data_IF_654145157841
#
_entry.id   IF_654145157841
#
_cell.length_a   1.000
_cell.length_b   1.000
_cell.length_c   1.000
_cell.angle_alpha   90.00
_cell.angle_beta   90.00
_cell.angle_gamma   90.00
#
_symmetry.space_group_name_H-M   'P 1'
#
loop_
_entity.id
_entity.type
_entity.pdbx_description
1 polymer ?
#
# COMPACT_ATOMS: atom_id res chain seq x y z
N UNK A 1 -15.19 62.65 -12.60
CA UNK A 1 -16.12 62.20 -11.06
C UNK A 1 -16.77 60.49 -11.16
N UNK A 2 -16.73 60.17 -12.83
CA UNK A 2 -17.20 58.93 -13.51
C UNK A 2 -16.29 58.02 -12.93
N UNK A 3 -14.47 58.19 -13.41
CA UNK A 3 -13.90 57.29 -13.54
C UNK A 3 -13.18 56.45 -11.86
N UNK A 4 -13.28 57.53 -11.06
CA UNK A 4 -12.52 57.06 -9.81
C UNK A 4 -13.65 56.17 -9.03
N UNK A 5 -14.76 56.07 -9.71
CA UNK A 5 -16.24 55.32 -8.94
C UNK A 5 -15.94 53.98 -9.71
N UNK A 6 -15.85 53.76 -10.77
CA UNK A 6 -15.46 52.61 -11.30
C UNK A 6 -14.18 51.73 -10.93
N UNK A 7 -12.92 52.54 -10.80
CA UNK A 7 -12.04 51.90 -9.98
C UNK A 7 -11.97 51.16 -8.48
N UNK A 8 -12.60 51.78 -7.54
CA UNK A 8 -13.20 51.83 -6.44
C UNK A 8 -14.37 50.31 -6.04
N UNK A 9 -15.40 50.10 -7.09
CA UNK A 9 -15.89 48.75 -7.34
C UNK A 9 -15.61 47.55 -8.22
N UNK A 10 -14.21 47.94 -8.82
CA UNK A 10 -13.22 46.72 -9.28
C UNK A 10 -12.53 46.04 -8.31
N UNK A 11 -11.53 46.93 -7.46
CA UNK A 11 -11.17 46.61 -6.78
C UNK A 11 -12.00 46.26 -5.24
N UNK A 12 -13.09 46.67 -4.88
CA UNK A 12 -14.14 45.57 -3.76
C UNK A 12 -14.71 44.46 -4.23
N UNK A 13 -14.88 44.38 -5.89
CA UNK A 13 -15.72 43.07 -6.48
C UNK A 13 -13.76 41.79 -5.99
N UNK A 14 -12.64 42.16 -6.70
CA UNK A 14 -11.64 41.65 -6.28
C UNK A 14 -11.16 41.09 -4.90
N UNK A 15 -11.44 41.80 -3.82
CA UNK A 15 -11.38 41.73 -2.31
C UNK A 15 -12.73 41.00 -2.35
N UNK A 16 -13.35 40.73 -2.65
CA UNK A 16 -14.67 39.93 -2.35
C UNK A 16 -14.31 38.77 -2.85
N UNK A 17 -14.32 38.28 -4.10
CA UNK A 17 -13.67 37.17 -4.90
C UNK A 17 -12.66 36.48 -4.00
N UNK A 18 -11.34 37.16 -3.58
CA UNK A 18 -10.04 36.99 -2.76
C UNK A 18 -10.59 36.29 -1.89
N UNK A 19 -11.83 36.97 -1.20
CA UNK A 19 -12.17 36.43 0.38
C UNK A 19 -12.77 35.08 0.03
N UNK A 20 -13.68 34.90 -0.64
CA UNK A 20 -14.13 33.62 -1.20
C UNK A 20 -13.24 32.48 -1.51
N UNK A 21 -12.50 32.80 -2.02
CA UNK A 21 -11.89 32.17 -2.51
C UNK A 21 -10.64 31.37 -1.39
N UNK A 22 -10.10 32.38 -0.70
CA UNK A 22 -8.94 32.16 0.81
C UNK A 22 -10.48 31.04 1.43
N UNK A 23 -11.17 31.53 1.76
CA UNK A 23 -12.55 30.57 2.54
C UNK A 23 -12.91 29.10 2.26
N UNK A 24 -12.83 28.71 1.21
CA UNK A 24 -12.86 27.67 0.54
C UNK A 24 -11.59 26.96 0.48
N UNK A 25 -10.85 27.40 -0.22
CA UNK A 25 -9.10 26.93 0.50
C UNK A 25 -9.49 26.89 2.28
N UNK A 26 -9.38 27.17 3.08
CA UNK A 26 -9.39 27.19 4.29
C UNK A 26 -10.70 26.24 4.63
N UNK A 27 -11.27 25.53 3.93
CA UNK A 27 -12.67 24.41 4.11
C UNK A 27 -11.53 23.18 3.73
N UNK A 28 -11.34 23.20 2.80
CA UNK A 28 -10.26 22.61 2.01
C UNK A 28 -8.94 22.12 3.18
N UNK A 29 -8.87 23.12 3.90
CA UNK A 29 -7.80 22.66 5.09
C UNK A 29 -8.19 21.68 6.27
N UNK A 30 -7.55 20.21 6.02
CA UNK A 30 -7.74 19.72 7.40
C UNK A 30 -7.82 20.19 8.60
N UNK A 31 -8.66 20.29 9.17
CA UNK A 31 -8.84 21.03 10.68
C UNK A 31 -6.76 20.49 11.60
N UNK A 32 -6.34 21.68 12.01
CA UNK A 32 -5.14 21.58 12.80
C UNK A 32 -5.48 19.93 13.65
N UNK A 33 -6.31 19.91 14.16
CA UNK A 33 -6.99 18.33 14.81
C UNK A 33 -6.70 17.34 13.99
N UNK A 34 -7.33 17.43 12.80
CA UNK A 34 -7.43 16.21 11.75
C UNK A 34 -5.79 16.06 11.36
N UNK A 35 -4.97 17.01 11.49
CA UNK A 35 -3.74 16.67 11.01
C UNK A 35 -3.13 16.26 12.13
N UNK A 36 -2.89 16.09 12.83
CA UNK A 36 -1.99 16.11 13.92
C UNK A 36 -2.84 14.79 14.46
N UNK A 37 -3.91 14.52 14.33
CA UNK A 37 -4.19 12.46 14.73
C UNK A 37 -3.73 12.25 13.44
N UNK A 38 -3.29 12.59 12.47
CA UNK A 38 -3.16 11.52 11.51
C UNK A 38 -1.61 11.04 11.54
N UNK A 39 -1.19 12.42 12.16
CA UNK A 39 0.02 12.10 12.49
C UNK A 39 0.21 11.20 13.67
N UNK A 40 -0.09 11.89 14.68
CA UNK A 40 0.25 10.62 15.75
C UNK A 40 -0.37 9.19 15.70
N UNK A 41 -1.40 8.98 14.65
CA UNK A 41 -1.85 7.31 13.85
C UNK A 41 -0.78 7.07 13.32
N UNK A 42 0.38 7.48 12.43
CA UNK A 42 1.40 7.50 11.61
C UNK A 42 2.51 7.16 12.37
N UNK A 43 2.78 7.32 13.40
CA UNK A 43 3.46 7.10 14.30
C UNK A 43 3.27 5.69 15.26
N UNK A 44 2.02 5.37 15.04
CA UNK A 44 1.62 3.72 15.33
C UNK A 44 2.51 2.73 14.35
N UNK A 45 2.51 3.20 12.82
CA UNK A 45 3.50 2.15 12.36
C UNK A 45 4.71 1.77 12.51
N UNK A 46 5.69 2.98 13.11
CA UNK A 46 6.97 3.01 14.10
C UNK A 46 7.08 2.61 15.22
N UNK A 47 6.09 2.42 16.08
CA UNK A 47 5.53 1.55 17.10
C UNK A 47 5.45 -0.31 16.81
N UNK A 48 4.60 -0.59 15.67
CA UNK A 48 4.52 -1.29 15.55
C UNK A 48 5.51 -2.83 15.68
N UNK A 49 6.46 -2.95 15.07
CA UNK A 49 7.36 -3.60 15.18
C UNK A 49 7.76 -4.21 16.35
N UNK A 50 7.99 -3.03 17.37
CA UNK A 50 8.06 -3.45 18.82
C UNK A 50 6.92 -4.03 19.74
N UNK A 51 5.41 -3.31 19.47
CA UNK A 51 4.59 -4.31 19.97
C UNK A 51 4.25 -5.60 19.25
N UNK A 52 4.14 -5.60 18.14
CA UNK A 52 4.40 -6.74 17.45
C UNK A 52 5.24 -7.79 17.96
N UNK A 53 6.81 -7.57 18.42
CA UNK A 53 7.75 -8.39 18.92
C UNK A 53 7.13 -8.95 20.38
N UNK A 54 7.03 -7.97 20.69
CA UNK A 54 6.13 -8.41 22.48
C UNK A 54 5.20 -9.14 22.23
N UNK A 55 4.19 -9.73 21.46
CA UNK A 55 2.97 -10.17 21.29
C UNK A 55 3.61 -11.36 20.51
N UNK A 56 4.58 -11.56 20.10
CA UNK A 56 5.35 -12.70 19.48
C UNK A 56 6.00 -13.96 20.67
N UNK A 57 6.95 -12.77 21.54
CA UNK A 57 7.28 -13.64 22.84
C UNK A 57 6.38 -14.14 23.31
N UNK A 58 5.31 -13.59 24.12
CA UNK A 58 4.45 -14.16 24.69
C UNK A 58 2.96 -14.28 24.47
N UNK A 59 2.83 -14.83 23.44
CA UNK A 59 1.16 -14.94 23.14
C UNK A 59 1.68 -16.03 21.96
N UNK A 60 0.49 -16.74 21.79
CA UNK A 60 0.68 -17.41 20.56
C UNK A 60 0.53 -17.12 18.98
N UNK A 61 1.21 -17.45 17.59
CA UNK A 61 1.54 -16.86 16.52
C UNK A 61 0.38 -16.53 16.34
N UNK A 62 -0.87 -17.07 16.48
CA UNK A 62 -1.82 -16.63 15.74
C UNK A 62 -2.52 -15.10 16.27
N UNK A 63 -1.65 -14.53 17.33
CA UNK A 63 -1.88 -13.38 17.73
C UNK A 63 -1.61 -11.84 16.87
N UNK A 64 -0.68 -12.30 16.04
CA UNK A 64 0.31 -11.28 15.00
C UNK A 64 -1.00 -11.31 13.71
N UNK A 65 -1.77 -11.93 13.80
CA UNK A 65 -3.26 -11.60 12.92
C UNK A 65 -4.54 -10.51 13.47
N UNK A 66 -4.16 -10.64 14.59
CA UNK A 66 -5.31 -10.01 15.37
C UNK A 66 -4.58 -8.54 15.28
N UNK A 67 -3.03 -8.09 15.53
CA UNK A 67 -2.84 -6.68 15.32
C UNK A 67 -3.02 -5.88 14.30
N UNK A 68 -2.44 -6.78 13.31
CA UNK A 68 -2.80 -6.58 11.91
C UNK A 68 -4.45 -5.91 11.24
N UNK A 69 -5.16 -7.08 11.92
CA UNK A 69 -6.79 -7.00 11.46
C UNK A 69 -7.32 -5.29 12.41
N UNK A 70 -6.34 -5.09 13.86
CA UNK A 70 -7.03 -4.21 14.64
C UNK A 70 -6.39 -3.02 14.10
N UNK A 71 -5.02 -2.76 13.05
CA UNK A 71 -4.80 -1.72 12.57
C UNK A 71 -5.53 -1.33 11.16
N UNK A 72 -5.58 -1.94 10.26
CA UNK A 72 -7.10 -2.14 9.25
C UNK A 72 -8.06 -1.47 9.72
N UNK A 73 -8.54 -2.44 11.17
CA UNK A 73 -9.97 -1.60 11.09
C UNK A 73 -10.24 -0.55 12.06
N UNK A 74 -8.96 0.31 12.63
CA UNK A 74 -8.69 1.58 13.30
C UNK A 74 -8.77 2.51 11.89
N UNK A 75 -7.98 1.94 10.21
CA UNK A 75 -8.01 3.02 9.56
C UNK A 75 -8.85 2.89 8.48
N UNK A 76 -9.77 2.09 8.53
CA UNK A 76 -10.91 2.04 8.07
C UNK A 76 -12.03 2.86 8.78
N UNK A 77 -12.51 2.56 9.66
CA UNK A 77 -12.95 3.71 10.76
C UNK A 77 -12.35 5.26 10.62
N UNK A 78 -11.46 5.42 10.50
CA UNK A 78 -10.75 6.84 10.09
C UNK A 78 -11.07 7.30 8.90
N UNK A 79 -11.43 6.59 7.82
CA UNK A 79 -11.63 7.11 6.63
C UNK A 79 -13.48 7.06 6.44
N UNK A 80 -13.64 6.08 7.21
CA UNK A 80 -15.34 6.68 7.84
C UNK A 80 -15.50 8.49 8.43
N UNK A 81 -14.78 8.35 9.38
CA UNK A 81 -15.14 9.88 9.91
C UNK A 81 -14.37 11.07 9.38
N UNK A 82 -13.44 10.59 8.26
CA UNK A 82 -13.00 11.33 7.62
C UNK A 82 -13.32 12.11 6.06
N UNK A 83 -14.23 10.97 5.93
CA UNK A 83 -15.38 11.57 4.71
C UNK A 83 -16.35 11.91 5.03
N UNK A 84 -16.54 13.18 4.95
CA UNK A 84 -17.74 14.12 5.39
C UNK A 84 -17.96 14.15 3.52
N UNK A 85 -19.09 13.73 3.23
CA UNK A 85 -19.83 13.95 2.22
C UNK A 85 -19.63 13.73 0.72
N UNK A 86 -17.95 13.46 0.10
CA UNK A 86 -18.15 13.06 -1.20
C UNK A 86 -19.05 11.59 -1.41
N UNK A 87 -19.60 12.38 -2.10
CA UNK A 87 -20.49 11.25 -2.98
C UNK A 87 -20.19 10.22 -3.57
N UNK A 88 -19.95 8.74 -2.89
CA UNK A 88 -19.29 7.72 -3.72
C UNK A 88 -19.83 7.50 -4.98
N UNK A 89 -19.09 8.28 -5.96
CA UNK A 89 -19.98 8.38 -7.61
C UNK A 89 -19.81 6.92 -7.67
N UNK A 90 -20.47 5.83 -7.37
CA UNK A 90 -20.75 4.50 -8.00
C UNK A 90 -20.54 4.42 -9.63
N UNK A 91 -21.36 6.04 -10.69
CA UNK A 91 -21.09 6.02 -11.60
C UNK A 91 -19.13 6.04 -12.65
N UNK A 92 -18.45 6.57 -11.78
CA UNK A 92 -17.32 6.14 -11.39
C UNK A 92 -16.60 4.69 -11.87
N UNK A 93 -17.09 4.44 -10.42
CA UNK A 93 -16.70 2.97 -10.61
C UNK A 93 -17.27 2.22 -11.99
N UNK A 94 -18.41 2.11 -12.33
CA UNK A 94 -18.91 1.62 -13.25
C UNK A 94 -18.50 1.73 -14.66
N UNK A 95 -18.25 3.04 -14.34
CA UNK A 95 -17.48 3.65 -16.04
C UNK A 95 -15.97 2.90 -16.25
N UNK A 96 -15.13 3.06 -14.70
CA UNK A 96 -13.87 2.50 -14.62
C UNK A 96 -13.88 1.16 -14.43
N UNK A 97 -12.59 0.43 -14.90
CA UNK A 97 -12.83 -1.00 -15.18
C UNK A 97 -12.40 -1.54 -14.18
N UNK A 98 -14.24 -1.99 -13.48
CA UNK A 98 -14.04 -2.81 -11.99
C UNK A 98 -13.55 -3.75 -11.83
N UNK A 99 -13.40 -4.93 -13.30
CA UNK A 99 -12.82 -6.11 -13.39
C UNK A 99 -11.37 -5.87 -13.31
N UNK A 100 -10.04 -4.90 -14.08
CA UNK A 100 -9.42 -5.41 -13.30
C UNK A 100 -8.75 -4.91 -12.11
N UNK A 101 -9.89 -3.79 -11.44
CA UNK A 101 -9.68 -3.65 -10.05
C UNK A 101 -10.14 -4.44 -9.26
N UNK A 102 -10.65 -5.76 -9.55
CA UNK A 102 -10.83 -6.49 -8.70
C UNK A 102 -9.86 -7.75 -8.74
N UNK A 103 -9.40 -8.25 -9.98
CA UNK A 103 -8.32 -9.26 -10.17
C UNK A 103 -7.16 -8.70 -9.65
N UNK A 104 -6.72 -7.07 -9.83
CA UNK A 104 -5.49 -7.10 -9.56
C UNK A 104 -4.98 -7.36 -8.10
N UNK A 105 -5.45 -7.08 -6.76
CA UNK A 105 -5.44 -8.15 -6.00
C UNK A 105 -5.64 -9.47 -5.87
N UNK A 106 -6.22 -9.88 -6.29
CA UNK A 106 -6.26 -11.42 -6.36
C UNK A 106 -4.78 -11.50 -7.22
N UNK A 107 -4.30 -11.25 -8.31
CA UNK A 107 -3.13 -11.72 -8.87
C UNK A 107 -1.88 -11.08 -8.05
N UNK A 108 -2.05 -10.27 -7.16
CA UNK A 108 -1.07 -9.38 -6.42
C UNK A 108 -0.74 -10.84 -5.62
N UNK A 109 -1.96 -10.92 -4.65
CA UNK A 109 -1.96 -12.02 -4.14
C UNK A 109 -1.39 -13.49 -3.70
N UNK A 110 -1.39 -13.62 -5.33
CA UNK A 110 -1.17 -14.72 -5.86
C UNK A 110 0.27 -15.11 -6.24
N UNK A 111 0.66 -14.01 -6.46
CA UNK A 111 2.19 -13.69 -6.49
C UNK A 111 3.02 -13.68 -5.70
N UNK A 112 2.52 -13.35 -4.30
CA UNK A 112 3.39 -13.28 -3.40
C UNK A 112 3.08 -14.58 -2.21
N UNK A 113 1.67 -15.35 -2.64
CA UNK A 113 2.00 -16.83 -2.12
C UNK A 113 3.39 -17.47 -3.10
N UNK A 114 3.27 -17.32 -3.66
CA UNK A 114 4.61 -17.95 -5.10
C UNK A 114 5.33 -17.78 -4.72
N UNK A 115 5.76 -16.82 -4.52
CA UNK A 115 6.84 -16.25 -3.99
C UNK A 115 7.46 -16.96 -1.86
N UNK A 116 6.56 -17.08 -1.35
CA UNK A 116 6.79 -17.17 -0.17
C UNK A 116 6.61 -18.50 0.11
N UNK A 117 5.86 -19.37 -0.73
CA UNK A 117 6.22 -20.90 -0.71
C UNK A 117 6.87 -21.74 -1.22
N UNK A 118 7.88 -20.94 -2.53
CA UNK A 118 8.95 -20.97 -3.13
C UNK A 118 9.89 -20.77 -2.42
N UNK A 119 10.07 -20.18 -1.72
CA UNK A 119 11.24 -20.41 -0.55
C UNK A 119 11.28 -21.62 0.30
N UNK A 120 10.22 -21.81 0.79
CA UNK A 120 9.73 -22.41 1.77
C UNK A 120 9.99 -23.96 1.66
N UNK A 121 9.81 -24.37 0.85
CA UNK A 121 9.97 -26.10 0.29
C UNK A 121 11.22 -26.54 -0.35
N UNK A 122 12.02 -25.06 -1.44
CA UNK A 122 13.38 -25.76 -1.86
C UNK A 122 12.51 -25.62 -3.40
N UNK A 123 12.76 -24.55 -4.21
CA UNK A 123 12.34 -24.84 -5.74
C UNK A 123 11.79 -25.87 -6.52
N UNK A 124 13.40 -27.17 -6.32
CA UNK A 124 13.17 -28.34 -6.50
C UNK A 124 13.08 -29.73 -6.22
N UNK A 125 12.13 -29.50 -4.88
CA UNK A 125 11.88 -30.94 -4.04
C UNK A 125 10.86 -31.29 -4.08
N UNK A 126 10.72 -32.75 -4.77
CA UNK A 126 9.26 -33.88 -4.77
C UNK A 126 7.79 -33.36 -4.77
N UNK A 127 7.01 -32.28 -3.89
CA UNK A 127 5.87 -31.41 -4.17
C UNK A 127 5.48 -31.02 -5.31
N UNK A 128 6.15 -31.33 -6.13
CA UNK A 128 6.49 -30.03 -7.98
C UNK A 128 5.23 -30.49 -8.46
N UNK A 129 4.26 -31.58 -8.57
CA UNK A 129 3.65 -31.80 -9.68
C UNK A 129 1.91 -31.12 -8.98
N UNK A 130 1.41 -30.88 -7.71
CA UNK A 130 0.73 -30.70 -6.90
C UNK A 130 0.70 -28.92 -6.93
N UNK A 131 2.48 -28.54 -6.63
CA UNK A 131 2.69 -27.17 -6.71
C UNK A 131 2.86 -26.31 -8.51
N UNK A 132 3.17 -27.20 -9.48
CA UNK A 132 3.22 -26.98 -10.79
C UNK A 132 1.38 -26.33 -11.15
N UNK A 133 0.66 -27.33 -10.55
CA UNK A 133 -0.99 -27.26 -10.96
C UNK A 133 -1.56 -26.00 -10.55
N UNK A 134 -0.69 -25.34 -8.92
CA UNK A 134 -1.16 -23.97 -8.44
C UNK A 134 -0.27 -23.18 -8.89
N UNK A 135 1.17 -22.89 -9.41
CA UNK A 135 1.87 -21.95 -9.81
C UNK A 135 1.37 -21.88 -11.60
N UNK A 136 0.55 -22.85 -12.09
CA UNK A 136 0.51 -22.80 -13.32
C UNK A 136 -1.15 -22.08 -13.18
N UNK A 137 -2.15 -22.29 -12.23
CA UNK A 137 -3.54 -21.51 -11.86
C UNK A 137 -2.86 -20.09 -11.93
N UNK A 138 -2.05 -20.40 -10.37
CA UNK A 138 -1.60 -18.15 -10.76
C UNK A 138 -0.91 -17.33 -11.52
N UNK A 139 -0.41 -18.54 -12.80
CA UNK A 139 0.26 -18.14 -14.05
C UNK A 139 -0.67 -17.45 -15.26
N UNK A 140 -1.85 -18.47 -15.11
CA UNK A 140 -3.12 -18.08 -16.22
C UNK A 140 -4.06 -17.24 -15.58
N UNK A 141 -3.86 -16.94 -13.39
CA UNK A 141 -4.87 -15.81 -13.44
C UNK A 141 -3.39 -14.25 -13.76
N UNK A 142 -2.31 -14.48 -13.67
CA UNK A 142 -1.95 -13.50 -14.13
C UNK A 142 -1.78 -13.21 -15.84
N UNK A 143 -1.70 -14.24 -16.67
CA UNK A 143 -2.08 -13.49 -18.07
C UNK A 143 -3.38 -13.51 -18.37
N UNK A 144 -4.61 -14.03 -17.53
CA UNK A 144 -5.70 -13.48 -17.69
C UNK A 144 -5.88 -12.41 -17.48
N UNK A 145 -5.26 -11.86 -16.06
CA UNK A 145 -5.32 -10.16 -16.07
C UNK A 145 -4.49 -8.92 -17.01
N UNK A 146 -3.22 -9.81 -17.09
CA UNK A 146 -2.82 -8.84 -18.55
C UNK A 146 -3.66 -9.06 -19.75
N UNK A 147 -4.11 -9.82 -20.08
CA UNK A 147 -5.44 -10.23 -21.56
C UNK A 147 -6.60 -9.06 -20.84
N UNK A 148 -7.07 -8.79 -19.67
CA UNK A 148 -8.35 -8.09 -19.68
C UNK A 148 -7.79 -6.64 -19.42
N UNK A 149 -6.90 -6.29 -18.76
CA UNK A 149 -6.04 -5.19 -18.86
C UNK A 149 -5.84 -4.52 -20.08
N UNK A 150 -5.49 -5.28 -20.85
CA UNK A 150 -4.84 -5.33 -22.36
C UNK A 150 -5.95 -4.58 -23.41
N UNK A 151 -7.21 -5.71 -23.02
CA UNK A 151 -8.36 -5.63 -24.04
C UNK A 151 -9.66 -4.66 -24.02
N UNK A 152 -9.34 -4.23 -22.66
CA UNK A 152 -10.50 -3.12 -22.15
C UNK A 152 -9.78 -1.72 -22.48
N UNK A 153 -11.43 -0.25 -22.99
CA UNK A 153 -10.54 0.49 -23.44
C UNK A 153 -10.72 1.86 -22.81
N UNK A 154 -11.39 1.25 -21.43
CA UNK A 154 -10.91 2.50 -20.61
C UNK A 154 -10.51 2.09 -19.24
N UNK A 155 -8.77 1.81 -19.37
CA UNK A 155 -7.86 1.26 -18.33
C UNK A 155 -7.75 2.20 -17.51
N UNK A 156 -8.04 1.65 -15.96
CA UNK A 156 -7.82 2.68 -14.48
C UNK A 156 -6.14 2.87 -14.37
N UNK A 157 -5.62 1.62 -14.92
CA UNK A 157 -3.99 1.58 -14.72
C UNK A 157 -3.53 1.69 -16.20
N UNK A 158 -2.95 2.43 -17.08
CA UNK A 158 -2.42 2.37 -18.47
C UNK A 158 -0.79 1.76 -18.42
N UNK A 159 -0.86 0.76 -18.38
CA UNK A 159 0.45 -0.11 -18.35
C UNK A 159 1.45 0.27 -19.50
N UNK A 160 0.72 1.42 -20.40
CA UNK A 160 1.13 2.02 -21.40
C UNK A 160 2.63 3.21 -20.63
N UNK A 161 2.06 3.49 -19.23
CA UNK A 161 3.18 3.72 -18.72
C UNK A 161 4.82 3.16 -18.17
N UNK A 162 4.63 1.99 -17.75
CA UNK A 162 5.72 1.09 -17.95
C UNK A 162 6.41 0.83 -18.88
N UNK A 163 5.84 1.29 -20.36
CA UNK A 163 6.92 1.39 -21.35
C UNK A 163 7.42 2.73 -21.41
N UNK A 164 7.16 3.71 -20.54
CA UNK A 164 8.02 4.54 -20.71
C UNK A 164 8.91 4.82 -19.66
N UNK A 165 10.49 5.23 -20.41
CA UNK A 165 12.02 5.02 -19.98
C UNK A 165 11.48 5.78 -18.25
N UNK A 166 11.43 6.33 -18.16
CA UNK A 166 11.50 7.14 -16.88
C UNK A 166 10.66 6.36 -15.80
N UNK A 167 9.97 5.94 -15.79
CA UNK A 167 8.34 5.36 -15.26
C UNK A 167 9.32 4.16 -14.69
N UNK A 168 9.22 3.45 -15.97
CA UNK A 168 10.16 1.86 -15.61
C UNK A 168 11.32 1.96 -14.79
N UNK A 169 12.34 3.08 -14.99
CA UNK A 169 13.30 3.10 -14.04
C UNK A 169 12.81 3.27 -12.40
N UNK A 170 12.02 4.10 -12.30
CA UNK A 170 11.24 4.75 -11.26
C UNK A 170 10.79 3.28 -10.66
N UNK A 171 9.85 2.56 -11.56
CA UNK A 171 9.95 1.54 -10.46
C UNK A 171 10.45 0.18 -10.18
N UNK A 172 11.55 -0.30 -11.22
CA UNK A 172 12.50 -0.83 -10.81
C UNK A 172 13.88 -0.68 -9.98
N UNK A 173 13.61 0.72 -9.74
CA UNK A 173 14.31 1.77 -8.36
C UNK A 173 13.68 1.33 -7.33
N UNK A 174 12.16 1.26 -7.35
CA UNK A 174 11.42 0.93 -6.20
C UNK A 174 11.80 -0.26 -6.12
N UNK A 175 11.15 -1.53 -6.64
CA UNK A 175 11.66 -2.76 -6.14
C UNK A 175 12.64 -3.10 -6.12
N UNK A 176 14.21 -3.00 -5.89
CA UNK A 176 15.63 -2.70 -5.62
C UNK A 176 15.73 -2.94 -4.66
N UNK A 177 15.04 -0.75 -4.26
CA UNK A 177 15.27 -0.42 -2.70
C UNK A 177 14.34 -1.34 -1.92
N UNK A 178 12.84 -1.87 -2.38
CA UNK A 178 12.20 -2.55 -1.52
C UNK A 178 13.17 -4.14 -1.42
N UNK A 179 13.79 -5.25 -2.32
CA UNK A 179 14.28 -6.09 -2.33
C UNK A 179 15.10 -5.28 -1.32
N UNK A 180 16.38 -4.74 -1.20
CA UNK A 180 17.16 -4.22 -0.83
C UNK A 180 16.95 -3.97 1.02
N UNK A 181 15.85 -3.12 1.07
CA UNK A 181 15.32 -2.93 2.47
C UNK A 181 14.78 -4.36 3.00
N UNK A 182 13.89 -4.90 2.69
CA UNK A 182 13.37 -6.15 3.36
C UNK A 182 14.53 -7.24 3.28
N UNK A 183 15.87 -7.48 2.27
CA UNK A 183 16.47 -7.91 2.59
C UNK A 183 17.77 -7.74 3.64
N UNK A 184 17.86 -6.84 3.68
CA UNK A 184 18.54 -6.16 4.83
C UNK A 184 17.60 -6.58 6.44
N UNK A 185 16.36 -6.35 6.79
CA UNK A 185 15.73 -6.85 7.65
C UNK A 185 15.57 -8.14 7.87
N UNK A 186 15.15 -8.84 6.95
CA UNK A 186 15.59 -10.72 7.50
C UNK A 186 17.18 -11.23 7.29
N UNK A 187 17.87 -10.61 6.53
CA UNK A 187 18.81 -11.14 6.96
C UNK A 187 19.82 -10.47 8.49
N UNK A 188 19.65 -10.01 9.33
CA UNK A 188 20.06 -9.32 10.53
C UNK A 188 19.68 -10.13 11.37
N UNK A 189 18.43 -10.68 12.00
CA UNK A 189 17.61 -11.99 12.52
C UNK A 189 18.18 -13.52 12.22
N UNK A 190 18.58 -13.80 11.07
CA UNK A 190 18.88 -14.72 10.19
C UNK A 190 20.24 -15.09 11.00
N UNK A 191 21.20 -13.80 10.66
CA UNK A 191 22.71 -14.22 10.80
C UNK A 191 22.42 -14.25 12.42
N UNK A 192 21.97 -13.81 13.27
CA UNK A 192 21.96 -13.53 14.85
C UNK A 192 21.82 -15.08 15.17
N UNK A 193 20.15 -16.17 14.33
CA UNK A 193 19.71 -17.00 14.94
C UNK A 193 21.13 -18.01 14.38
N UNK A 194 21.72 -17.84 13.26
CA UNK A 194 23.46 -18.80 13.04
C UNK A 194 23.97 -19.03 14.02
N UNK A 195 24.76 -17.81 14.02
CA UNK A 195 25.83 -17.61 15.38
C UNK A 195 24.98 -18.08 16.74
N UNK A 196 24.29 -17.50 17.13
CA UNK A 196 23.19 -18.33 18.27
C UNK A 196 23.17 -19.81 18.60
N UNK A 197 23.31 -20.62 17.18
CA UNK A 197 22.64 -21.61 17.51
C UNK A 197 24.26 -22.19 17.14
N UNK A 198 25.28 -21.82 16.49
CA UNK A 198 26.74 -22.49 16.64
C UNK A 198 27.45 -22.47 18.17
N UNK A 199 27.00 -21.24 18.65
CA UNK A 199 27.66 -21.23 20.03
C UNK A 199 27.09 -21.83 20.69
N UNK A 200 25.41 -22.20 21.10
CA UNK A 200 24.98 -23.22 21.56
C UNK A 200 25.69 -24.70 21.66
N UNK A 201 25.93 -24.99 20.88
CA UNK A 201 26.34 -26.25 19.64
C UNK A 201 27.91 -26.48 20.35
N UNK A 202 28.97 -25.31 20.45
CA UNK A 202 30.02 -25.60 20.87
C UNK A 202 29.96 -26.03 22.53
N UNK A 203 28.94 -25.04 23.24
CA UNK A 203 29.17 -25.00 24.50
C UNK A 203 28.71 -26.94 24.96
N UNK A 204 27.84 -27.62 24.08
CA UNK A 204 27.59 -28.66 24.72
C UNK A 204 28.67 -29.69 24.12
N UNK A 205 29.53 -29.64 23.59
CA UNK A 205 30.75 -30.98 23.64
C UNK A 205 31.78 -30.67 24.55
N UNK A 206 32.22 -29.65 25.10
CA UNK A 206 32.97 -28.97 26.28
C UNK A 206 32.48 -29.62 27.76
#
# INVERSE_FOLDING_TARGET
MTTTAAAIRTEKSSRSRNIEQFNEESKQVPSIRKRAILGLLGAILVIGPVIGGYCSDNFRPQSIICVEVLSASAMFAMWRYSSEGAPLSFDLFRRGDGAGMATLPIVLCALETLLEEGETDGWLGSTFILRLSIVAVEIVAIIAFVMVTLVRKQQLMHLRLLVRRNFCLGTLTNIFFGLSMYGWVYIIPLVIAVVSMVTARSRSVA
#
